data_IF_289536313954
#
_entry.id   IF_289536313954
#
_cell.length_a   1.000
_cell.length_b   1.000
_cell.length_c   1.000
_cell.angle_alpha   90.00
_cell.angle_beta   90.00
_cell.angle_gamma   90.00
#
_symmetry.space_group_name_H-M   'P 1'
#
loop_
_entity.id
_entity.type
_entity.pdbx_description
1 polymer ?
#
# COMPACT_ATOMS: atom_id res chain seq x y z
N UNK A 1 -9.16 12.32 -8.40
CA UNK A 1 -8.93 11.94 -8.04
C UNK A 1 -8.57 12.08 -7.88
N UNK A 2 -8.51 12.33 -8.05
CA UNK A 2 -7.85 12.11 -7.59
C UNK A 2 -7.66 11.77 -7.42
N UNK A 3 -7.51 11.48 -7.14
CA UNK A 3 -6.44 10.25 -7.39
C UNK A 3 -5.20 10.52 -7.20
N UNK A 4 -4.36 10.90 -7.86
CA UNK A 4 -2.86 11.27 -7.91
C UNK A 4 -2.64 12.57 -7.55
N UNK A 5 -3.69 13.64 -7.02
CA UNK A 5 -3.51 14.41 -6.04
C UNK A 5 -3.32 14.32 -5.01
N UNK A 6 -3.10 13.09 -4.34
CA UNK A 6 -2.65 12.68 -2.68
C UNK A 6 -1.39 13.06 -3.08
N UNK A 7 -0.79 12.48 -4.21
CA UNK A 7 0.73 12.81 -3.99
C UNK A 7 1.08 14.28 -3.90
N UNK A 8 0.44 15.31 -4.01
CA UNK A 8 1.13 16.71 -4.09
C UNK A 8 0.36 17.18 -2.78
N UNK A 9 -0.99 16.50 -2.23
CA UNK A 9 -1.02 16.78 -0.73
C UNK A 9 -0.24 15.95 0.14
N UNK A 10 0.58 15.60 -0.24
CA UNK A 10 1.49 14.22 0.51
C UNK A 10 2.06 14.76 1.67
N UNK A 11 2.29 16.16 1.88
CA UNK A 11 3.30 16.70 2.62
C UNK A 11 2.79 16.97 4.26
N UNK A 12 1.14 17.68 3.81
CA UNK A 12 0.19 18.28 4.95
C UNK A 12 -0.25 16.45 5.31
N UNK A 13 -0.48 15.63 4.50
CA UNK A 13 -1.08 14.12 4.43
C UNK A 13 0.05 13.58 5.62
N UNK A 14 1.59 13.54 4.74
CA UNK A 14 2.26 12.55 5.10
C UNK A 14 2.71 13.11 7.22
N UNK A 15 2.61 14.00 7.71
CA UNK A 15 2.61 14.80 8.81
C UNK A 15 1.68 14.56 9.29
N UNK A 16 0.18 14.26 9.15
CA UNK A 16 -0.98 13.33 9.88
C UNK A 16 -0.47 12.03 10.10
N UNK A 17 0.53 11.63 9.17
CA UNK A 17 0.05 10.11 9.03
C UNK A 17 1.11 9.52 9.22
N UNK A 18 2.36 9.52 10.04
CA UNK A 18 3.81 9.45 10.10
C UNK A 18 3.82 7.54 9.84
N UNK A 19 3.14 7.27 9.64
CA UNK A 19 3.29 5.34 9.32
C UNK A 19 3.39 5.23 7.91
N UNK A 20 2.34 6.09 7.61
CA UNK A 20 2.15 6.07 5.68
C UNK A 20 3.59 7.05 5.27
N UNK A 21 3.94 8.05 5.76
CA UNK A 21 5.02 8.70 5.54
C UNK A 21 6.12 7.64 5.54
N UNK A 22 6.68 6.88 6.39
CA UNK A 22 7.58 6.14 6.76
C UNK A 22 7.71 4.94 5.80
N UNK A 23 6.80 4.67 5.05
CA UNK A 23 6.35 4.05 4.48
C UNK A 23 7.34 4.43 2.48
N UNK A 24 6.44 5.09 2.73
CA UNK A 24 6.61 6.15 1.57
C UNK A 24 8.06 6.46 1.35
N UNK A 25 8.97 6.80 2.99
CA UNK A 25 10.37 7.50 3.01
C UNK A 25 10.94 5.90 2.31
N UNK A 26 10.67 4.75 2.86
CA UNK A 26 11.36 3.26 2.27
C UNK A 26 11.63 2.78 0.75
N UNK A 27 9.89 3.38 0.56
CA UNK A 27 10.13 2.93 -0.82
C UNK A 27 10.81 4.07 -1.89
N UNK A 28 11.07 4.58 -1.57
CA UNK A 28 11.60 5.97 -2.28
C UNK A 28 13.12 5.73 -2.18
N UNK A 29 13.69 5.35 -0.94
CA UNK A 29 15.00 5.17 -0.77
C UNK A 29 15.57 3.58 -1.90
N UNK A 30 14.47 2.91 -1.79
CA UNK A 30 14.56 1.17 -2.54
C UNK A 30 14.75 2.26 -4.24
N UNK A 31 14.10 2.65 -4.72
CA UNK A 31 13.65 3.09 -6.16
C UNK A 31 15.13 3.83 -6.21
N UNK A 32 15.61 4.72 -5.08
CA UNK A 32 16.35 5.82 -5.37
C UNK A 32 17.83 4.53 -5.49
N UNK A 33 17.91 3.34 -4.96
CA UNK A 33 19.26 2.64 -5.30
C UNK A 33 19.05 1.79 -6.24
N UNK A 34 17.56 1.29 -6.31
CA UNK A 34 17.96 0.52 -7.41
C UNK A 34 16.71 0.63 -8.89
N UNK A 35 16.24 1.58 -9.05
CA UNK A 35 16.06 2.46 -10.05
C UNK A 35 14.72 1.44 -10.99
N UNK A 36 14.24 2.15 -11.82
CA UNK A 36 12.95 1.30 -12.37
C UNK A 36 13.61 0.52 -13.31
N UNK A 37 12.76 -0.57 -13.86
CA UNK A 37 13.01 -1.43 -14.62
C UNK A 37 13.40 -3.07 -14.24
N UNK A 38 13.30 -2.89 -12.70
CA UNK A 38 13.39 -4.64 -11.78
C UNK A 38 11.84 -5.08 -12.06
N UNK A 39 11.70 -6.44 -11.69
CA UNK A 39 10.77 -7.53 -11.63
C UNK A 39 10.11 -6.94 -9.90
N UNK A 40 8.92 -6.97 -10.29
CA UNK A 40 8.05 -6.28 -9.12
C UNK A 40 8.38 -7.05 -7.64
N UNK A 41 8.91 -8.71 -7.69
CA UNK A 41 9.51 -8.83 -6.67
C UNK A 41 10.95 -8.76 -6.18
N UNK A 42 12.02 -8.30 -7.01
CA UNK A 42 13.40 -7.48 -6.78
C UNK A 42 12.75 -6.66 -5.69
N UNK A 43 11.52 -5.46 -5.98
CA UNK A 43 11.43 -4.21 -4.44
C UNK A 43 11.02 -5.07 -3.27
N UNK A 44 10.00 -6.34 -3.80
CA UNK A 44 9.73 -6.85 -2.59
C UNK A 44 10.73 -7.28 -1.90
N UNK A 45 11.76 -7.75 -1.89
CA UNK A 45 12.60 -8.36 -1.48
C UNK A 45 13.51 -7.30 -0.70
N UNK A 46 13.78 -6.18 -1.89
CA UNK A 46 14.39 -4.84 -1.03
C UNK A 46 13.72 -4.73 0.10
N UNK A 47 12.71 -4.51 0.17
CA UNK A 47 11.65 -3.97 1.41
C UNK A 47 11.80 -4.82 2.47
N UNK A 48 12.11 -6.25 2.53
CA UNK A 48 12.00 -7.19 3.75
C UNK A 48 13.66 -6.55 4.25
N UNK A 49 14.20 -5.94 3.63
CA UNK A 49 15.67 -5.47 4.21
C UNK A 49 15.36 -4.21 4.48
N UNK A 50 14.96 -3.30 3.69
CA UNK A 50 14.57 -1.38 4.32
C UNK A 50 13.66 -1.35 5.10
N UNK A 51 12.80 -1.91 5.55
CA UNK A 51 11.37 -1.52 6.30
C UNK A 51 12.36 -2.16 7.63
N UNK A 52 12.91 -2.86 7.90
CA UNK A 52 13.53 -2.91 9.60
C UNK A 52 14.62 -2.21 9.77
N UNK A 53 15.42 -2.11 8.45
CA UNK A 53 16.75 -0.84 8.42
C UNK A 53 15.75 0.61 8.90
N UNK A 54 14.64 0.79 8.55
CA UNK A 54 13.73 2.52 8.98
C UNK A 54 12.98 1.86 10.12
N UNK A 55 12.98 1.07 10.87
CA UNK A 55 12.29 0.71 12.18
C UNK A 55 10.21 0.62 11.66
N UNK A 56 10.07 -0.49 10.46
CA UNK A 56 9.03 -0.27 9.99
C UNK A 56 8.83 -1.53 10.41
N UNK A 57 7.70 -2.13 11.48
CA UNK A 57 7.71 -2.75 11.70
C UNK A 57 6.42 -3.68 10.43
N UNK A 58 6.43 -4.94 9.80
CA UNK A 58 5.59 -5.49 8.63
C UNK A 58 5.58 -6.87 8.95
N UNK A 59 4.55 -7.50 7.88
CA UNK A 59 4.43 -8.88 7.66
C UNK A 59 4.24 -8.76 6.35
N UNK A 60 5.04 -9.97 5.42
CA UNK A 60 5.18 -10.16 3.84
C UNK A 60 4.14 -11.22 3.64
N UNK A 61 3.54 -10.97 2.27
CA UNK A 61 2.49 -11.67 1.56
C UNK A 61 1.42 -12.57 2.97
N UNK A 62 0.20 -11.34 3.08
CA UNK A 62 -0.05 -11.78 4.55
C UNK A 62 -1.96 -12.17 3.67
N UNK A 63 -2.44 -13.51 3.90
CA UNK A 63 -3.52 -13.84 3.88
C UNK A 63 -4.76 -12.46 3.96
N UNK A 64 -5.46 -12.08 3.51
CA UNK A 64 -6.93 -11.10 4.05
C UNK A 64 -8.35 -12.10 3.92
N UNK A 65 -8.99 -12.60 4.71
CA UNK A 65 -9.58 -13.43 4.94
C UNK A 65 -10.90 -12.73 4.06
N UNK A 66 -11.93 -13.02 3.66
CA UNK A 66 -13.11 -12.37 2.94
C UNK A 66 -14.27 -13.39 3.69
N UNK A 67 -15.57 -12.84 3.79
CA UNK A 67 -16.42 -13.00 5.01
C UNK A 67 -17.45 -12.27 4.12
N UNK A 68 -18.38 -13.40 3.80
CA UNK A 68 -19.93 -12.71 2.61
C UNK A 68 -21.42 -13.41 4.14
N UNK A 69 -21.67 -12.29 4.46
CA UNK A 69 -22.92 -12.98 5.72
C UNK A 69 -22.19 -13.28 6.50
N UNK A 70 -20.70 -12.80 7.24
CA UNK A 70 -20.20 -13.57 8.01
C UNK A 70 -19.55 -15.02 8.30
N UNK A 71 -20.03 -15.20 7.13
CA UNK A 71 -19.50 -16.74 6.46
C UNK A 71 -18.13 -16.75 5.68
N UNK A 72 -16.83 -17.30 6.42
CA UNK A 72 -15.66 -17.12 5.82
C UNK A 72 -15.66 -18.01 4.93
N UNK A 73 -15.28 -16.90 3.47
CA UNK A 73 -15.26 -17.46 2.00
C UNK A 73 -13.48 -18.35 2.07
N UNK A 74 -14.24 -19.75 0.84
CA UNK A 74 -13.06 -20.27 0.66
C UNK A 74 -11.57 -19.10 -0.05
N UNK A 75 -12.05 -18.30 -0.74
CA UNK A 75 -11.53 -17.94 -1.49
C UNK A 75 -11.10 -16.57 -0.56
N UNK A 76 -9.31 -15.97 -0.78
CA UNK A 76 -8.83 -14.91 0.34
C UNK A 76 -7.52 -14.23 -0.61
N UNK A 77 -7.75 -13.17 0.02
CA UNK A 77 -7.03 -11.81 -1.32
C UNK A 77 -5.64 -12.19 -0.23
N UNK A 78 -4.39 -11.67 -0.65
CA UNK A 78 -3.20 -11.50 -0.49
C UNK A 78 -2.66 -9.80 -0.39
N UNK A 79 -2.18 -9.95 0.81
CA UNK A 79 -1.57 -8.41 0.31
C UNK A 79 0.12 -8.50 0.26
N UNK A 80 0.88 -7.63 -0.41
CA UNK A 80 1.90 -8.09 -0.42
C UNK A 80 2.47 -7.72 0.95
N UNK A 81 2.29 -6.65 1.65
CA UNK A 81 2.92 -6.46 2.86
C UNK A 81 1.37 -5.73 3.89
N UNK A 82 1.84 -6.01 5.12
CA UNK A 82 1.38 -5.48 6.15
C UNK A 82 2.00 -4.65 7.12
N UNK A 83 2.00 -3.90 6.92
CA UNK A 83 2.68 -2.37 7.93
C UNK A 83 2.38 -1.92 8.92
N UNK A 84 2.53 -1.98 10.53
CA UNK A 84 2.47 -1.43 11.54
C UNK A 84 1.02 -1.98 12.16
N UNK A 85 0.95 -3.40 11.46
CA UNK A 85 -0.20 -4.04 11.67
C UNK A 85 -1.52 -3.47 10.87
N UNK A 86 -1.29 -2.27 10.52
CA UNK A 86 -2.67 -1.53 9.99
C UNK A 86 -2.99 -1.00 8.84
N UNK A 87 -1.42 -0.60 7.90
CA UNK A 87 -1.45 -0.48 6.73
C UNK A 87 -1.51 -1.86 5.70
N UNK A 88 -2.32 -1.80 4.92
CA UNK A 88 -2.27 -2.83 3.91
C UNK A 88 -1.03 -2.22 2.94
N UNK A 89 -0.30 -2.90 2.12
CA UNK A 89 0.90 -2.07 1.11
C UNK A 89 1.17 -2.67 0.06
N UNK A 90 0.66 -2.53 -1.66
CA UNK A 90 0.74 -3.32 -2.33
C UNK A 90 2.07 -2.32 -3.60
N UNK A 91 2.48 -3.67 -3.56
CA UNK A 91 3.61 -3.06 -5.04
C UNK A 91 3.20 -2.90 -6.11
N UNK A 92 3.78 -2.68 -7.31
CA UNK A 92 3.48 -2.53 -8.35
C UNK A 92 4.83 -2.08 -9.42
N UNK A 93 4.81 -3.32 -10.48
CA UNK A 93 5.71 -2.61 -11.41
C UNK A 93 5.51 -2.79 -12.65
N UNK A 94 4.46 -1.51 -12.90
CA UNK A 94 3.88 -1.02 -14.25
C UNK A 94 4.26 -0.06 -14.94
N UNK A 95 4.21 0.23 -15.85
CA UNK A 95 4.22 1.18 -16.56
C UNK A 95 3.08 2.26 -16.45
N UNK A 96 2.18 2.08 -15.71
CA UNK A 96 1.14 3.15 -15.33
C UNK A 96 0.49 2.60 -14.73
N UNK A 97 0.26 3.25 -13.37
CA UNK A 97 -1.31 2.80 -12.50
C UNK A 97 -2.61 2.87 -13.20
N UNK A 98 -3.62 1.86 -13.23
CA UNK A 98 -5.23 2.09 -13.66
C UNK A 98 -5.75 2.17 -12.38
N UNK A 99 -6.96 2.19 -12.52
CA UNK A 99 -8.46 2.00 -11.82
C UNK A 99 -8.45 0.48 -11.68
N UNK A 100 -7.77 -0.31 -12.13
CA UNK A 100 -7.68 -1.49 -11.55
C UNK A 100 -7.06 -2.17 -10.29
N UNK A 101 -5.57 -1.15 -10.69
CA UNK A 101 -4.90 -1.83 -9.29
C UNK A 101 -5.42 -0.84 -7.61
N UNK A 102 -6.27 0.64 -8.24
CA UNK A 102 -6.98 1.32 -7.08
C UNK A 102 -7.86 0.77 -6.26
N UNK A 103 -8.67 0.26 -7.42
CA UNK A 103 -9.66 -0.95 -6.92
C UNK A 103 -9.38 -1.94 -6.48
N UNK A 104 -8.45 -2.66 -6.60
CA UNK A 104 -7.65 -3.86 -5.76
C UNK A 104 -7.12 -3.55 -4.49
N UNK A 105 -7.07 -2.74 -4.06
CA UNK A 105 -6.30 -2.25 -2.93
C UNK A 105 -7.93 -1.90 -2.25
N UNK A 106 -8.60 -1.32 -2.60
CA UNK A 106 -10.16 -0.59 -2.17
C UNK A 106 -10.89 -1.76 -1.80
N UNK A 107 -10.44 -2.69 -2.70
CA UNK A 107 -11.40 -4.07 -2.46
C UNK A 107 -11.16 -4.70 -1.27
N UNK A 108 -9.58 -4.44 -1.03
CA UNK A 108 -8.78 -5.27 0.39
C UNK A 108 -8.90 -4.32 1.66
N UNK A 109 -9.47 -3.40 1.41
CA UNK A 109 -9.64 -2.75 2.63
C UNK A 109 -11.74 -2.89 3.03
N UNK A 110 -12.07 -3.01 1.85
CA UNK A 110 -13.70 -3.43 2.05
C UNK A 110 -13.73 -5.01 3.01
N UNK A 111 -13.25 -5.66 2.27
CA UNK A 111 -12.78 -7.14 2.60
C UNK A 111 -12.51 -7.58 4.09
N UNK A 112 -11.53 -6.69 4.55
CA UNK A 112 -10.73 -6.81 5.88
C UNK A 112 -11.15 -5.40 6.88
N UNK A 113 -10.71 -5.96 8.11
CA UNK A 113 -10.79 -4.69 9.02
C UNK A 113 -9.80 -3.91 8.93
N UNK A 114 -9.19 -3.34 7.81
CA UNK A 114 -7.74 -2.67 7.41
C UNK A 114 -8.86 -1.34 7.12
N UNK A 115 -8.33 -0.28 7.49
CA UNK A 115 -9.02 1.24 6.84
C UNK A 115 -7.94 1.93 6.22
N UNK A 116 -6.45 1.73 6.52
CA UNK A 116 -5.44 2.29 5.66
C UNK A 116 -4.87 1.36 4.65
N UNK A 117 -4.79 1.94 3.20
CA UNK A 117 -3.80 0.94 2.12
C UNK A 117 -2.64 2.05 1.18
N UNK A 118 -1.89 1.35 0.65
CA UNK A 118 -0.77 2.01 -0.11
C UNK A 118 -0.40 1.06 -1.12
N UNK A 119 -0.69 1.72 -2.30
CA UNK A 119 -0.12 1.54 -3.35
C UNK A 119 1.10 2.26 -3.98
N UNK A 120 1.97 0.88 -4.52
CA UNK A 120 3.20 2.29 -4.75
C UNK A 120 3.94 1.38 -6.09
N UNK A 121 3.83 2.10 -7.12
CA UNK A 121 4.46 1.66 -8.47
C UNK A 121 6.02 1.99 -8.70
N UNK A 122 6.74 0.94 -8.81
CA UNK A 122 8.34 1.09 -9.04
C UNK A 122 8.45 1.52 -10.35
N UNK A 123 8.12 1.28 -11.38
CA UNK A 123 8.63 1.12 -12.69
C UNK A 123 8.91 2.48 -13.62
N UNK A 124 7.85 3.79 -12.79
CA UNK A 124 8.11 4.92 -13.78
C UNK A 124 9.51 5.34 -13.50
N UNK A 125 9.73 6.62 -13.60
CA UNK A 125 11.05 7.26 -13.38
C UNK A 125 10.91 8.30 -11.87
N UNK A 126 9.99 8.43 -11.61
CA UNK A 126 9.89 8.43 -10.40
C UNK A 126 8.63 7.53 -9.91
N UNK A 127 8.77 7.47 -8.56
CA UNK A 127 7.95 6.92 -7.52
C UNK A 127 6.79 7.27 -7.56
N UNK A 128 5.57 6.83 -8.18
CA UNK A 128 4.03 7.08 -7.61
C UNK A 128 3.77 6.24 -6.69
N UNK A 129 2.69 7.08 -5.96
CA UNK A 129 2.10 6.07 -4.95
C UNK A 129 0.65 7.21 -4.22
N UNK A 130 -0.01 5.55 -3.81
CA UNK A 130 -1.73 6.39 -3.89
C UNK A 130 -1.60 6.25 -2.77
N UNK A 131 -2.36 6.57 -1.27
CA UNK A 131 -2.89 5.94 -0.29
C UNK A 131 -4.58 6.56 -0.24
N UNK A 132 -4.89 5.39 0.45
CA UNK A 132 -6.20 5.06 0.53
C UNK A 132 -7.10 4.68 1.77
N UNK A 133 -7.87 5.32 2.21
CA UNK A 133 -8.37 5.13 3.14
C UNK A 133 -10.38 4.81 3.22
N UNK A 134 -10.42 3.86 4.21
CA UNK A 134 -11.74 3.18 4.04
C UNK A 134 -11.93 2.83 5.14
N UNK A 135 -13.20 2.42 5.17
CA UNK A 135 -14.31 1.76 6.69
C UNK A 135 -14.45 2.99 8.05
N UNK A 136 -13.84 2.49 9.46
CA UNK A 136 -14.50 3.52 10.00
C UNK A 136 -15.01 4.75 10.17
N UNK A 137 -13.46 5.73 9.92
CA UNK A 137 -13.99 6.50 9.98
C UNK A 137 -14.80 7.28 8.35
N UNK A 138 -14.69 6.90 7.28
CA UNK A 138 -15.28 7.43 6.48
C UNK A 138 -17.04 7.00 7.24
N UNK A 139 -17.25 5.65 7.44
CA UNK A 139 -18.77 5.38 7.77
C UNK A 139 -19.13 5.70 8.91
N UNK A 140 -18.34 6.37 9.46
CA UNK A 140 -18.74 6.94 10.41
C UNK A 140 -19.42 8.25 10.58
N UNK A 141 -18.81 9.36 9.69
CA UNK A 141 -19.28 9.86 9.14
C UNK A 141 -19.92 10.19 8.36
N UNK A 142 -20.85 9.01 7.53
CA UNK A 142 -21.61 9.12 7.34
C UNK A 142 -23.20 9.10 7.62
#
# INVERSE_FOLDING_TARGET
MTQIPQIRTSKSADSRDPQTYAIIGAAMEIHRRLGCGFLEAVYQDAAEIEFPLQNIPFQREVALPIRYKDILLPTHYRADFVCFSEIIVEFKALSQLTSIEESQVLNYLKATSFSRGLLINFATASIQYKRFVWGSETNKSV
#
